data_IF_301969623449
#
_entry.id   IF_301969623449
#
_cell.length_a   1.000
_cell.length_b   1.000
_cell.length_c   1.000
_cell.angle_alpha   90.00
_cell.angle_beta   90.00
_cell.angle_gamma   90.00
#
_symmetry.space_group_name_H-M   'P 1'
#
loop_
_entity.id
_entity.type
_entity.pdbx_description
1 polymer ?
#
# COMPACT_ATOMS: atom_id res chain seq x y z
N UNK A 1 -30.49 23.61 8.25
CA UNK A 1 -29.66 22.16 8.40
C UNK A 1 -29.63 23.04 6.86
N UNK A 2 -28.32 23.66 6.34
CA UNK A 2 -27.97 24.85 5.11
C UNK A 2 -28.04 24.35 4.36
N UNK A 3 -28.34 25.28 3.07
CA UNK A 3 -28.56 24.76 1.53
C UNK A 3 -27.62 25.05 0.85
N UNK A 4 -25.71 24.45 1.53
CA UNK A 4 -24.82 24.99 1.06
C UNK A 4 -23.93 23.91 0.58
N UNK A 5 -24.16 22.75 0.71
CA UNK A 5 -23.50 21.27 0.11
C UNK A 5 -24.17 20.53 -0.92
N UNK A 6 -24.90 21.34 -1.48
CA UNK A 6 -25.59 20.15 -2.81
C UNK A 6 -25.10 20.67 -3.92
N UNK A 7 -23.94 21.52 -4.09
CA UNK A 7 -23.14 21.62 -5.30
C UNK A 7 -21.25 21.17 -5.50
N UNK A 8 -20.78 20.36 -4.16
CA UNK A 8 -19.85 19.89 -4.02
C UNK A 8 -19.15 18.67 -5.01
N UNK A 9 -19.98 17.55 -5.38
CA UNK A 9 -20.13 16.44 -5.73
C UNK A 9 -19.71 16.57 -7.36
N UNK A 10 -18.72 16.95 -8.20
CA UNK A 10 -18.94 17.07 -9.66
C UNK A 10 -18.41 15.52 -10.39
N UNK A 11 -19.13 15.03 -11.45
CA UNK A 11 -18.58 14.03 -11.83
C UNK A 11 -18.21 14.65 -13.81
N UNK A 12 -17.00 13.95 -14.08
CA UNK A 12 -16.69 13.52 -15.24
C UNK A 12 -17.00 12.34 -16.11
N UNK A 13 -17.39 13.12 -17.18
CA UNK A 13 -18.02 11.79 -17.96
C UNK A 13 -17.28 11.92 -19.57
N UNK A 14 -17.37 10.74 -20.17
CA UNK A 14 -16.82 10.97 -21.36
C UNK A 14 -17.78 9.83 -22.26
N UNK A 15 -18.18 11.10 -23.50
CA UNK A 15 -19.17 10.52 -24.82
C UNK A 15 -18.45 9.62 -25.14
N UNK A 16 -18.15 8.21 -25.52
CA UNK A 16 -17.58 7.70 -26.33
C UNK A 16 -18.66 7.66 -27.85
N UNK A 17 -19.49 7.44 -27.58
CA UNK A 17 -20.21 7.07 -29.31
C UNK A 17 -20.82 8.53 -29.32
N UNK A 18 -20.37 8.77 -30.89
CA UNK A 18 -20.55 9.75 -31.82
C UNK A 18 -22.26 9.96 -31.58
N UNK A 19 -22.51 9.51 -32.20
CA UNK A 19 -24.50 9.47 -32.15
C UNK A 19 -24.87 10.31 -30.65
N UNK A 20 -24.29 9.82 -30.11
CA UNK A 20 -24.71 10.71 -28.28
C UNK A 20 -24.49 11.53 -27.91
N UNK A 21 -23.34 12.48 -28.25
CA UNK A 21 -22.80 13.31 -28.51
C UNK A 21 -23.64 14.42 -28.53
N UNK A 22 -24.51 14.08 -29.98
CA UNK A 22 -25.74 15.41 -30.30
C UNK A 22 -26.42 15.49 -29.32
N UNK A 23 -26.37 14.97 -28.22
CA UNK A 23 -27.36 15.01 -26.70
C UNK A 23 -26.81 15.88 -25.95
N UNK A 24 -25.01 16.27 -26.12
CA UNK A 24 -24.76 17.25 -24.93
C UNK A 24 -24.02 18.40 -25.84
N UNK A 25 -24.27 18.61 -27.11
CA UNK A 25 -24.19 19.77 -27.68
C UNK A 25 -22.42 19.59 -28.45
N UNK A 26 -22.49 18.44 -29.16
CA UNK A 26 -21.29 18.12 -29.77
C UNK A 26 -20.16 17.82 -28.71
N UNK A 27 -20.09 17.80 -27.61
CA UNK A 27 -19.10 17.25 -26.37
C UNK A 27 -18.90 15.85 -26.04
N UNK A 28 -17.37 15.60 -26.18
CA UNK A 28 -16.91 14.26 -26.18
C UNK A 28 -16.40 13.95 -24.83
N UNK A 29 -16.22 15.38 -23.83
CA UNK A 29 -15.46 15.25 -21.97
C UNK A 29 -16.33 16.44 -21.45
N UNK A 30 -16.79 15.54 -20.21
CA UNK A 30 -17.49 16.87 -19.94
C UNK A 30 -17.46 16.59 -18.80
N UNK A 31 -17.27 17.49 -17.15
CA UNK A 31 -17.05 18.17 -16.01
C UNK A 31 -18.42 18.47 -15.63
N UNK A 32 -19.22 17.77 -14.93
CA UNK A 32 -20.25 18.68 -14.38
C UNK A 32 -20.65 18.39 -12.85
N UNK A 33 -21.69 19.17 -12.69
CA UNK A 33 -22.40 18.94 -11.25
C UNK A 33 -23.10 17.50 -10.83
N UNK A 34 -23.29 16.26 -10.19
CA UNK A 34 -23.86 15.04 -10.68
C UNK A 34 -25.71 15.24 -11.21
N UNK A 35 -26.08 15.90 -10.46
CA UNK A 35 -27.81 16.61 -10.62
C UNK A 35 -27.35 16.69 -11.61
N UNK A 36 -26.79 17.76 -12.75
CA UNK A 36 -26.83 17.75 -14.00
C UNK A 36 -26.53 16.98 -14.95
N UNK A 37 -25.45 16.17 -14.96
CA UNK A 37 -25.36 14.57 -15.52
C UNK A 37 -26.51 13.91 -14.82
N UNK A 38 -27.33 13.83 -13.90
CA UNK A 38 -28.18 12.93 -13.81
C UNK A 38 -29.80 13.53 -14.71
N UNK A 39 -29.44 14.65 -14.87
CA UNK A 39 -30.99 15.08 -15.47
C UNK A 39 -30.66 14.75 -17.34
N UNK A 40 -29.89 14.61 -17.77
CA UNK A 40 -29.34 14.12 -18.94
C UNK A 40 -30.35 13.37 -19.71
N UNK A 41 -31.25 13.82 -20.49
CA UNK A 41 -32.47 13.12 -21.45
C UNK A 41 -31.73 12.43 -22.71
N UNK A 42 -31.36 11.03 -22.16
CA UNK A 42 -30.60 10.21 -23.46
C UNK A 42 -30.19 8.76 -23.06
N UNK A 43 -30.05 7.70 -23.44
CA UNK A 43 -30.17 6.31 -23.31
C UNK A 43 -28.73 5.51 -23.87
N UNK A 44 -27.48 5.78 -22.90
CA UNK A 44 -26.53 4.70 -23.59
C UNK A 44 -26.87 3.42 -23.23
N UNK A 45 -26.37 3.01 -24.29
CA UNK A 45 -26.64 1.27 -24.34
C UNK A 45 -25.33 0.70 -23.47
N UNK A 46 -24.40 1.73 -22.98
CA UNK A 46 -23.58 1.03 -21.92
C UNK A 46 -22.77 1.97 -21.33
N UNK A 47 -22.11 1.78 -20.17
CA UNK A 47 -21.71 2.82 -18.80
C UNK A 47 -20.85 1.80 -18.30
N UNK A 48 -19.28 2.67 -18.92
CA UNK A 48 -18.00 2.44 -18.17
C UNK A 48 -17.55 2.87 -16.81
N UNK A 49 -17.03 2.38 -15.71
CA UNK A 49 -16.62 3.07 -14.93
C UNK A 49 -15.29 3.37 -14.71
N UNK A 50 -14.18 4.48 -14.94
CA UNK A 50 -13.09 4.20 -15.17
C UNK A 50 -12.63 4.86 -13.80
N UNK A 51 -11.27 4.36 -13.45
CA UNK A 51 -11.13 4.86 -11.82
C UNK A 51 -9.66 6.06 -12.06
N UNK A 52 -8.74 5.29 -12.68
CA UNK A 52 -8.05 6.41 -13.74
C UNK A 52 -8.27 7.07 -15.23
N UNK A 53 -8.42 8.16 -14.76
CA UNK A 53 -8.42 9.45 -15.53
C UNK A 53 -7.73 9.34 -16.82
N UNK A 54 -6.64 8.78 -16.47
CA UNK A 54 -5.61 8.96 -18.28
C UNK A 54 -5.97 7.97 -19.05
N UNK A 55 -6.72 6.27 -18.36
CA UNK A 55 -7.22 5.71 -19.32
C UNK A 55 -8.54 5.95 -19.83
N UNK A 56 -9.07 6.30 -18.97
CA UNK A 56 -10.48 6.96 -19.50
C UNK A 56 -10.59 7.74 -20.42
N UNK A 57 -9.37 8.70 -20.57
CA UNK A 57 -9.19 9.81 -21.84
C UNK A 57 -8.28 8.87 -23.24
N UNK A 58 -7.60 8.12 -22.86
CA UNK A 58 -7.25 6.95 -23.96
C UNK A 58 -8.16 6.35 -24.57
N UNK A 59 -9.57 5.84 -24.37
CA UNK A 59 -10.53 5.12 -24.86
C UNK A 59 -10.95 5.77 -25.84
N UNK A 60 -10.84 5.19 -27.32
CA UNK A 60 -11.35 4.96 -28.53
C UNK A 60 -12.92 5.09 -28.71
N UNK A 61 -13.27 5.75 -29.57
CA UNK A 61 -15.09 5.77 -30.04
C UNK A 61 -16.22 4.60 -30.04
N UNK A 62 -16.54 4.62 -29.06
CA UNK A 62 -18.04 3.17 -28.93
C UNK A 62 -18.99 3.52 -29.33
N UNK A 63 -19.67 2.77 -30.00
CA UNK A 63 -21.32 2.95 -30.25
C UNK A 63 -21.87 3.21 -29.23
N UNK A 64 -22.69 3.34 -28.38
CA UNK A 64 -23.81 4.19 -27.55
C UNK A 64 -23.37 3.72 -26.22
N UNK A 65 -21.90 3.88 -26.18
CA UNK A 65 -20.91 4.27 -24.64
C UNK A 65 -20.71 5.06 -24.17
N UNK A 66 -20.82 5.49 -22.57
CA UNK A 66 -20.40 6.58 -22.15
C UNK A 66 -19.45 5.86 -21.00
N UNK A 67 -18.16 6.26 -20.50
CA UNK A 67 -17.51 6.56 -19.44
C UNK A 67 -17.23 7.73 -18.26
N UNK A 68 -17.85 7.00 -17.11
CA UNK A 68 -17.64 8.04 -15.44
C UNK A 68 -16.49 7.51 -15.30
N UNK A 69 -16.28 9.02 -14.42
CA UNK A 69 -14.75 9.17 -13.89
C UNK A 69 -15.03 9.61 -12.61
N UNK A 70 -14.07 9.57 -11.25
CA UNK A 70 -14.30 10.23 -10.31
C UNK A 70 -15.62 10.23 -9.24
N UNK A 71 -16.54 8.87 -9.46
CA UNK A 71 -17.47 8.60 -9.10
C UNK A 71 -17.27 8.03 -7.60
N UNK A 72 -17.19 9.04 -6.32
CA UNK A 72 -17.26 8.65 -4.92
C UNK A 72 -18.39 7.47 -4.46
N UNK A 73 -19.53 8.27 -4.69
CA UNK A 73 -21.04 7.54 -4.56
C UNK A 73 -21.20 7.40 -5.55
N UNK A 74 -21.20 6.28 -6.20
CA UNK A 74 -22.21 4.96 -6.90
C UNK A 74 -23.33 5.08 -6.37
N UNK A 75 -23.52 4.78 -5.49
CA UNK A 75 -24.94 4.41 -5.22
C UNK A 75 -26.09 5.29 -4.91
N UNK A 76 -25.95 6.63 -4.77
CA UNK A 76 -26.14 7.68 -5.07
C UNK A 76 -26.42 8.61 -6.36
N UNK A 77 -25.90 8.17 -7.25
CA UNK A 77 -25.62 8.45 -8.45
C UNK A 77 -26.48 7.42 -9.46
N UNK A 78 -26.83 5.98 -9.00
CA UNK A 78 -27.32 5.23 -9.52
C UNK A 78 -29.31 5.64 -9.24
N UNK A 79 -29.13 6.16 -7.27
CA UNK A 79 -30.41 6.84 -7.18
C UNK A 79 -31.03 7.63 -7.67
N UNK A 80 -29.85 8.72 -8.28
CA UNK A 80 -30.45 9.98 -9.00
C UNK A 80 -30.75 10.04 -10.56
N UNK A 81 -29.97 8.76 -11.65
CA UNK A 81 -29.77 8.57 -12.61
C UNK A 81 -30.97 7.79 -13.13
N UNK A 82 -32.17 7.95 -13.33
CA UNK A 82 -33.02 6.74 -14.28
C UNK A 82 -32.40 6.08 -15.56
N UNK A 83 -31.70 6.84 -16.61
CA UNK A 83 -30.48 6.38 -17.31
C UNK A 83 -29.82 5.54 -17.28
N UNK A 84 -28.74 5.51 -15.86
CA UNK A 84 -27.83 4.78 -15.41
C UNK A 84 -28.13 3.46 -15.31
N UNK A 85 -29.45 3.82 -14.52
CA UNK A 85 -29.91 2.27 -13.95
C UNK A 85 -30.90 1.52 -14.91
N UNK A 86 -31.30 2.13 -16.36
CA UNK A 86 -31.58 0.71 -17.57
C UNK A 86 -30.41 0.83 -18.21
N UNK A 87 -29.29 1.22 -18.55
CA UNK A 87 -28.49 1.14 -18.73
C UNK A 87 -27.32 0.06 -17.96
N UNK A 88 -27.05 0.12 -17.08
CA UNK A 88 -26.78 -1.01 -16.02
C UNK A 88 -27.25 -1.94 -16.13
N UNK A 89 -28.50 -2.42 -16.15
CA UNK A 89 -29.80 -3.58 -15.86
C UNK A 89 -29.89 -4.41 -17.26
N UNK A 90 -28.74 -4.15 -18.33
CA UNK A 90 -28.64 -4.92 -19.56
C UNK A 90 -27.27 -5.47 -20.04
N UNK A 91 -26.03 -5.11 -19.08
CA UNK A 91 -24.61 -5.07 -19.23
C UNK A 91 -23.90 -4.88 -18.23
N UNK A 92 -23.37 -6.15 -17.47
CA UNK A 92 -22.49 -5.86 -16.23
C UNK A 92 -21.55 -6.32 -16.59
N UNK A 93 -20.29 -5.66 -17.22
CA UNK A 93 -18.76 -5.60 -17.85
C UNK A 93 -18.64 -4.64 -17.18
N UNK A 94 -17.77 -5.17 -15.89
CA UNK A 94 -16.81 -4.13 -15.05
C UNK A 94 -15.52 -4.06 -15.79
N UNK A 95 -14.74 -2.86 -16.86
CA UNK A 95 -13.83 -2.97 -17.46
C UNK A 95 -12.72 -2.44 -16.58
N UNK A 96 -12.05 -3.49 -15.68
CA UNK A 96 -11.01 -2.84 -15.50
C UNK A 96 -9.65 -2.31 -16.29
N UNK A 97 -9.06 -1.17 -16.63
CA UNK A 97 -8.58 -0.68 -17.50
C UNK A 97 -7.59 -0.48 -17.19
N UNK A 98 -6.76 -1.33 -15.91
CA UNK A 98 -5.25 -1.74 -16.12
C UNK A 98 -4.55 -2.50 -17.40
N UNK A 99 -5.37 -2.85 -18.05
CA UNK A 99 -4.84 -3.56 -19.23
C UNK A 99 -4.99 -3.16 -20.52
N UNK A 100 -5.23 -2.10 -20.69
CA UNK A 100 -5.39 -1.07 -22.53
C UNK A 100 -4.09 -0.76 -22.62
N UNK A 101 -3.15 -0.73 -21.78
CA UNK A 101 -1.70 0.09 -22.62
C UNK A 101 -0.90 -0.45 -22.90
N UNK A 102 -1.32 -1.69 -23.32
CA UNK A 102 -0.08 -2.63 -23.64
C UNK A 102 -0.39 -3.19 -25.01
N UNK A 103 -1.63 -2.94 -25.56
CA UNK A 103 -1.58 -3.65 -27.12
C UNK A 103 -1.62 -2.64 -27.96
N UNK A 104 -1.03 -1.16 -27.72
CA UNK A 104 -1.15 -0.13 -29.06
C UNK A 104 0.63 -0.08 -29.92
N UNK A 105 1.31 -0.81 -28.49
CA UNK A 105 2.83 -1.39 -29.08
C UNK A 105 3.36 -2.10 -30.10
N UNK A 106 2.39 -2.73 -30.29
CA UNK A 106 2.60 -4.50 -31.34
C UNK A 106 2.14 -3.81 -32.29
N UNK A 107 1.19 -2.90 -32.63
CA UNK A 107 0.34 -2.70 -33.97
C UNK A 107 0.99 -1.52 -34.68
N UNK A 108 2.08 -0.47 -34.40
CA UNK A 108 2.93 -0.11 -35.18
C UNK A 108 4.05 -0.40 -35.86
N UNK A 109 4.19 -2.26 -35.80
CA UNK A 109 5.59 -2.82 -36.40
C UNK A 109 4.86 -3.72 -38.01
N UNK A 110 3.89 -3.88 -38.01
CA UNK A 110 3.35 -4.63 -39.17
C UNK A 110 2.49 -3.70 -40.06
N UNK A 111 2.76 -2.74 -40.96
CA UNK A 111 2.44 -2.65 -41.92
C UNK A 111 3.33 -2.35 -43.15
N UNK A 112 3.59 -3.94 -43.48
CA UNK A 112 4.27 -4.19 -45.03
C UNK A 112 3.93 -5.36 -45.32
N UNK A 113 2.59 -5.50 -45.79
CA UNK A 113 2.49 -5.71 -47.14
C UNK A 113 1.21 -6.97 -46.78
N UNK A 114 0.25 -6.69 -47.73
CA UNK A 114 -0.58 -8.01 -48.39
C UNK A 114 -1.88 -8.48 -47.82
N UNK A 115 -2.90 -7.99 -48.39
CA UNK A 115 -3.81 -8.89 -49.36
C UNK A 115 -4.24 -9.44 -48.43
N UNK A 116 -5.33 -9.72 -47.41
CA UNK A 116 -6.12 -10.92 -46.68
C UNK A 116 -7.77 -10.76 -46.16
N UNK A 117 -8.83 -10.97 -46.33
CA UNK A 117 -9.79 -10.78 -46.17
C UNK A 117 -10.20 -10.46 -44.83
N UNK A 118 -11.27 -9.63 -44.72
CA UNK A 118 -11.67 -9.12 -43.23
C UNK A 118 -11.89 -10.26 -42.00
N UNK A 119 -11.03 -10.54 -41.48
CA UNK A 119 -10.83 -11.20 -40.17
C UNK A 119 -11.68 -10.48 -39.21
N UNK A 120 -13.05 -10.97 -39.19
CA UNK A 120 -13.77 -10.51 -37.92
C UNK A 120 -12.98 -10.59 -36.84
N UNK A 121 -12.73 -10.02 -36.01
CA UNK A 121 -12.19 -10.45 -34.51
C UNK A 121 -13.28 -11.05 -33.69
N UNK A 122 -13.95 -12.11 -33.29
CA UNK A 122 -14.68 -12.50 -32.86
C UNK A 122 -14.62 -12.42 -31.29
N UNK A 123 -14.72 -10.91 -31.28
CA UNK A 123 -15.12 -10.54 -29.15
C UNK A 123 -15.40 -11.40 -28.59
N UNK A 124 -15.95 -12.05 -28.38
CA UNK A 124 -17.19 -13.45 -27.38
C UNK A 124 -16.26 -14.22 -27.22
N UNK A 125 -15.08 -14.53 -27.95
CA UNK A 125 -14.25 -16.12 -27.85
C UNK A 125 -13.21 -15.60 -26.76
N UNK A 126 -12.67 -14.47 -27.03
CA UNK A 126 -11.84 -13.22 -25.99
C UNK A 126 -12.55 -13.36 -25.22
N UNK A 127 -13.76 -13.37 -24.47
CA UNK A 127 -14.62 -13.33 -22.96
C UNK A 127 -14.82 -13.91 -22.02
N UNK A 128 -14.80 -15.70 -23.01
CA UNK A 128 -14.83 -16.42 -21.79
C UNK A 128 -13.66 -17.02 -21.25
N UNK A 129 -12.81 -16.88 -21.69
CA UNK A 129 -11.28 -17.40 -20.69
C UNK A 129 -11.18 -16.20 -19.79
N UNK A 130 -11.66 -14.87 -19.86
CA UNK A 130 -11.88 -13.43 -19.01
C UNK A 130 -12.91 -14.16 -18.15
N UNK A 131 -14.07 -14.78 -18.31
CA UNK A 131 -15.23 -15.33 -17.19
C UNK A 131 -14.60 -16.08 -16.34
N UNK A 132 -13.91 -17.35 -16.81
CA UNK A 132 -13.46 -18.22 -16.01
C UNK A 132 -12.37 -18.33 -15.12
N UNK A 133 -11.69 -17.05 -15.93
CA UNK A 133 -10.52 -16.87 -14.68
C UNK A 133 -11.28 -15.77 -13.61
N UNK A 134 -12.03 -14.68 -14.14
CA UNK A 134 -12.82 -13.84 -12.95
C UNK A 134 -13.68 -14.94 -11.96
N UNK A 135 -14.36 -16.27 -12.17
CA UNK A 135 -15.14 -17.27 -11.32
C UNK A 135 -14.58 -18.06 -10.76
N UNK A 136 -13.15 -18.36 -10.95
CA UNK A 136 -11.99 -19.19 -9.82
C UNK A 136 -11.63 -17.99 -8.90
N UNK A 137 -11.62 -16.70 -9.31
CA UNK A 137 -10.73 -15.44 -8.41
C UNK A 137 -11.76 -15.49 -7.43
N UNK A 138 -13.07 -14.82 -7.86
CA UNK A 138 -13.90 -14.41 -7.01
C UNK A 138 -14.29 -15.80 -6.43
N UNK A 139 -14.23 -17.12 -6.26
CA UNK A 139 -14.31 -18.27 -5.36
C UNK A 139 -13.32 -18.32 -4.39
N UNK A 140 -11.76 -17.97 -4.86
CA UNK A 140 -11.05 -17.80 -4.15
C UNK A 140 -11.21 -16.84 -3.10
N UNK A 141 -12.07 -15.47 -3.30
CA UNK A 141 -11.34 -14.26 -2.92
C UNK A 141 -13.26 -14.64 -1.65
N UNK A 142 -13.98 -15.62 -2.39
CA UNK A 142 -15.04 -15.78 -1.41
C UNK A 142 -14.70 -16.86 -0.31
N UNK A 143 -13.43 -17.16 -0.08
CA UNK A 143 -13.12 -18.38 0.55
C UNK A 143 -13.65 -19.40 0.74
N UNK A 144 -14.53 -19.61 -0.80
CA UNK A 144 -15.31 -21.06 -0.69
C UNK A 144 -13.96 -22.13 -1.71
N UNK A 145 -13.72 -22.81 -1.01
CA UNK A 145 -12.47 -23.97 -1.43
C UNK A 145 -13.51 -24.56 -2.90
N UNK A 146 -14.43 -25.36 -2.15
CA UNK A 146 -15.21 -26.19 -3.07
C UNK A 146 -15.95 -25.83 -4.62
N UNK A 147 -16.57 -23.80 -4.62
CA UNK A 147 -16.57 -23.20 -5.72
C UNK A 147 -15.25 -23.01 -6.75
N UNK A 148 -14.05 -22.89 -5.81
CA UNK A 148 -12.75 -22.38 -6.53
C UNK A 148 -11.97 -23.58 -7.24
N UNK A 149 -12.71 -25.39 -6.24
CA UNK A 149 -12.12 -26.19 -7.32
C UNK A 149 -12.80 -26.82 -8.16
N UNK A 150 -14.07 -26.25 -8.14
CA UNK A 150 -14.95 -26.90 -9.30
C UNK A 150 -14.83 -25.48 -10.66
N UNK A 151 -14.65 -24.08 -10.62
CA UNK A 151 -14.22 -23.37 -11.59
C UNK A 151 -12.94 -23.52 -11.91
N UNK A 152 -11.91 -24.18 -11.12
CA UNK A 152 -10.48 -24.44 -11.66
C UNK A 152 -10.87 -25.76 -12.38
N UNK A 153 -11.27 -26.44 -12.53
CA UNK A 153 -11.78 -27.65 -13.50
C UNK A 153 -12.29 -27.06 -14.39
N UNK A 154 -14.00 -26.52 -14.46
CA UNK A 154 -14.35 -26.02 -15.26
C UNK A 154 -13.74 -25.09 -17.24
N UNK A 155 -12.52 -24.41 -16.25
CA UNK A 155 -11.60 -23.35 -16.72
C UNK A 155 -10.66 -24.30 -17.63
N UNK A 156 -9.95 -25.48 -16.85
CA UNK A 156 -9.07 -26.57 -17.12
C UNK A 156 -10.02 -27.32 -18.44
N UNK A 157 -10.82 -27.35 -18.83
CA UNK A 157 -11.35 -28.12 -19.48
C UNK A 157 -11.84 -27.64 -20.46
N UNK A 158 -12.17 -26.26 -20.35
CA UNK A 158 -11.96 -24.83 -21.62
C UNK A 158 -11.13 -24.90 -22.46
N UNK A 159 -9.90 -24.77 -21.27
CA UNK A 159 -8.77 -23.81 -21.78
C UNK A 159 -7.57 -24.29 -21.04
N UNK A 160 -7.30 -25.95 -21.55
CA UNK A 160 -6.24 -26.87 -20.61
C UNK A 160 -4.48 -25.65 -20.67
N UNK A 161 -4.25 -25.14 -21.96
CA UNK A 161 -3.04 -24.48 -21.88
C UNK A 161 -2.77 -22.96 -21.28
N UNK A 162 -4.12 -22.60 -20.91
CA UNK A 162 -4.03 -20.80 -19.82
C UNK A 162 -2.46 -21.05 -18.69
N UNK A 163 -1.76 -20.10 -19.11
CA UNK A 163 -0.92 -20.05 -17.97
C UNK A 163 -0.92 -19.62 -16.45
N UNK A 164 -2.11 -19.33 -16.44
CA UNK A 164 -2.94 -18.95 -14.89
C UNK A 164 -3.05 -20.21 -14.26
N UNK A 165 -3.48 -21.09 -15.03
CA UNK A 165 -3.81 -22.78 -14.30
C UNK A 165 -3.02 -22.92 -13.10
N UNK A 166 -2.03 -22.93 -13.16
CA UNK A 166 -0.90 -23.40 -12.29
C UNK A 166 -0.87 -22.81 -11.07
N UNK A 167 -0.74 -21.17 -11.03
CA UNK A 167 -1.09 -20.23 -10.26
C UNK A 167 -2.66 -20.52 -9.40
N UNK A 168 -3.91 -20.67 -10.31
CA UNK A 168 -4.97 -20.40 -9.78
C UNK A 168 -5.21 -22.08 -9.08
N UNK A 169 -4.61 -23.61 -9.54
CA UNK A 169 -4.79 -24.65 -8.92
C UNK A 169 -3.78 -24.90 -7.20
N UNK A 170 -2.73 -23.36 -7.49
CA UNK A 170 -1.81 -23.78 -6.00
C UNK A 170 -3.21 -23.30 -5.09
N UNK A 171 -3.50 -21.95 -5.19
CA UNK A 171 -4.54 -21.28 -4.27
C UNK A 171 -5.76 -21.96 -4.16
N UNK A 172 -6.38 -22.59 -5.01
CA UNK A 172 -7.21 -23.87 -5.05
C UNK A 172 -6.96 -24.64 -3.84
N UNK A 173 -5.60 -25.27 -3.81
CA UNK A 173 -5.42 -26.09 -3.10
C UNK A 173 -4.97 -25.83 -1.74
N UNK A 174 -4.29 -24.93 -1.39
CA UNK A 174 -3.95 -23.92 -0.31
C UNK A 174 -5.32 -23.53 0.52
N UNK A 175 -6.09 -23.10 -0.14
CA UNK A 175 -7.61 -22.50 0.18
C UNK A 175 -8.37 -24.32 0.73
N UNK A 176 -8.19 -25.34 -0.18
CA UNK A 176 -8.65 -26.57 0.85
C UNK A 176 -8.20 -27.34 1.61
N UNK A 177 -6.89 -26.75 2.10
CA UNK A 177 -5.87 -27.46 3.08
C UNK A 177 -6.32 -26.28 4.19
N UNK A 178 -6.41 -25.06 3.94
CA UNK A 178 -6.92 -23.81 5.08
C UNK A 178 -7.95 -24.06 5.95
N UNK A 179 -9.12 -24.34 4.73
CA UNK A 179 -10.79 -24.21 4.94
C UNK A 179 -10.84 -25.35 6.01
N UNK A 180 -10.09 -26.72 6.50
CA UNK A 180 -10.44 -27.78 7.12
C UNK A 180 -10.61 -27.70 8.91
N UNK A 181 -9.93 -26.50 9.33
CA UNK A 181 -10.08 -26.39 10.90
C UNK A 181 -11.09 -25.22 11.32
N UNK A 182 -11.94 -24.83 12.14
CA UNK A 182 -12.29 -23.62 12.92
C UNK A 182 -12.44 -24.58 14.26
N UNK A 183 -12.38 -23.76 15.15
CA UNK A 183 -11.23 -23.63 16.00
C UNK A 183 -9.84 -23.57 14.95
N UNK A 184 -9.12 -22.89 14.00
CA UNK A 184 -7.59 -23.60 13.98
C UNK A 184 -6.61 -23.43 14.98
N UNK A 185 -6.02 -24.99 15.34
CA UNK A 185 -4.99 -25.05 16.25
C UNK A 185 -4.04 -24.09 16.32
N UNK A 186 -3.15 -23.90 17.76
CA UNK A 186 -2.28 -23.18 18.07
C UNK A 186 -0.99 -24.06 17.47
N UNK A 187 0.06 -23.40 16.69
CA UNK A 187 0.93 -24.12 15.77
C UNK A 187 2.03 -23.87 16.42
N UNK A 188 3.03 -24.98 16.35
CA UNK A 188 4.74 -24.58 17.07
C UNK A 188 5.62 -23.56 16.22
N UNK A 189 6.50 -23.14 16.48
CA UNK A 189 7.08 -22.42 16.03
C UNK A 189 7.17 -22.58 14.53
N UNK A 190 8.34 -24.09 14.53
CA UNK A 190 8.84 -24.56 13.00
C UNK A 190 7.61 -24.65 11.88
N UNK A 191 5.90 -25.23 12.89
CA UNK A 191 4.59 -24.93 11.40
C UNK A 191 4.76 -24.07 11.20
N UNK A 192 4.65 -22.76 12.10
CA UNK A 192 4.70 -21.27 12.00
C UNK A 192 5.55 -20.82 10.52
N UNK A 193 6.88 -20.97 10.77
CA UNK A 193 7.87 -20.96 9.91
C UNK A 193 7.79 -20.85 8.42
N UNK A 194 7.31 -22.47 8.41
CA UNK A 194 6.99 -23.46 7.15
C UNK A 194 5.63 -22.46 6.43
N UNK A 195 4.49 -22.63 7.16
CA UNK A 195 3.55 -22.06 6.82
C UNK A 195 3.45 -20.45 5.95
N UNK A 196 4.53 -19.50 7.22
CA UNK A 196 4.56 -18.52 6.54
C UNK A 196 5.72 -18.26 4.98
N UNK A 197 6.58 -18.81 4.99
CA UNK A 197 7.60 -19.18 3.83
C UNK A 197 6.45 -19.87 2.70
N UNK A 198 5.77 -20.84 3.02
CA UNK A 198 4.62 -20.77 2.00
C UNK A 198 3.70 -19.87 1.07
N UNK A 199 3.26 -19.04 2.21
CA UNK A 199 2.79 -18.26 2.33
C UNK A 199 3.42 -16.49 1.54
N UNK A 200 4.57 -16.23 1.51
CA UNK A 200 5.95 -15.63 1.02
C UNK A 200 6.08 -16.75 -0.67
N UNK A 201 6.48 -17.17 -0.51
CA UNK A 201 7.38 -17.77 -1.72
C UNK A 201 6.25 -18.29 -2.46
N UNK A 202 5.03 -19.23 -2.33
CA UNK A 202 4.76 -19.60 -3.18
C UNK A 202 2.93 -19.06 -3.27
N UNK A 203 2.19 -18.68 -2.15
CA UNK A 203 1.05 -18.42 -2.39
C UNK A 203 0.75 -16.82 -2.33
N UNK A 204 1.42 -15.80 -1.73
CA UNK A 204 1.73 -14.40 -2.36
C UNK A 204 2.07 -14.39 -3.53
N UNK A 205 3.01 -14.74 -4.80
CA UNK A 205 2.97 -14.54 -5.90
C UNK A 205 1.76 -14.89 -6.87
N UNK A 206 1.12 -15.63 -6.31
CA UNK A 206 0.08 -17.00 -7.30
C UNK A 206 -1.40 -15.93 -6.71
N UNK A 207 -1.45 -15.49 -5.44
CA UNK A 207 -2.30 -14.29 -5.50
C UNK A 207 -2.08 -13.16 -6.45
N UNK A 208 -1.29 -12.76 -5.88
CA UNK A 208 -0.49 -11.51 -7.07
C UNK A 208 -1.45 -11.79 -8.35
N UNK A 209 -0.78 -12.71 -9.49
CA UNK A 209 -0.97 -13.36 -10.56
C UNK A 209 -2.23 -13.57 -10.79
N UNK A 210 -3.49 -14.18 -9.98
CA UNK A 210 -4.55 -14.48 -10.13
C UNK A 210 -5.25 -13.92 -9.56
N UNK A 211 -5.76 -13.26 -8.72
CA UNK A 211 -6.13 -12.12 -8.33
C UNK A 211 -5.82 -10.52 -8.59
N UNK A 212 -5.12 -10.22 -8.48
CA UNK A 212 -4.52 -8.75 -9.22
C UNK A 212 -4.73 -8.01 -7.66
N UNK A 213 -5.71 -6.71 -7.89
CA UNK A 213 -5.51 -5.90 -6.82
C UNK A 213 -5.71 -6.52 -5.68
N UNK A 214 -6.79 -7.46 -5.47
CA UNK A 214 -7.41 -7.68 -4.47
C UNK A 214 -6.83 -8.60 -3.83
N UNK A 215 -5.74 -9.34 -4.24
CA UNK A 215 -4.67 -10.01 -3.80
C UNK A 215 -4.13 -9.54 -1.90
N UNK A 216 -3.75 -8.70 -1.84
CA UNK A 216 -2.97 -7.79 -0.68
C UNK A 216 -4.40 -8.19 0.43
N UNK A 217 -5.57 -7.99 0.23
CA UNK A 217 -6.34 -7.82 1.07
C UNK A 217 -7.12 -9.24 1.65
N UNK A 218 -6.70 -10.23 0.17
CA UNK A 218 -6.90 -11.56 1.08
C UNK A 218 -5.52 -12.06 1.14
N UNK A 219 -4.21 -11.87 0.96
CA UNK A 219 -3.18 -12.37 1.54
C UNK A 219 -3.40 -11.55 3.19
N UNK A 220 -3.63 -10.64 3.66
CA UNK A 220 -3.61 -9.58 5.03
C UNK A 220 -4.85 -10.62 5.76
N UNK A 221 -5.55 -11.09 5.52
CA UNK A 221 -6.35 -12.28 6.23
C UNK A 221 -6.28 -13.40 6.37
N UNK A 222 -5.37 -14.26 5.82
CA UNK A 222 -3.69 -15.27 6.10
C UNK A 222 -2.98 -15.12 6.74
N UNK A 223 -2.13 -13.98 6.84
CA UNK A 223 -1.47 -13.72 7.72
C UNK A 223 -2.19 -13.19 8.94
N UNK A 224 -3.15 -12.60 9.33
CA UNK A 224 -3.92 -12.77 10.46
C UNK A 224 -4.63 -13.78 11.20
N UNK A 225 -4.99 -14.73 10.14
CA UNK A 225 -5.31 -16.14 10.79
C UNK A 225 -4.15 -16.76 11.45
N UNK A 226 -2.54 -16.82 10.62
CA UNK A 226 -1.69 -17.49 11.12
C UNK A 226 -0.76 -16.57 11.87
N UNK A 227 -1.11 -15.75 12.42
CA UNK A 227 -0.56 -14.73 13.87
C UNK A 227 -1.41 -15.04 14.43
N UNK A 228 -2.93 -15.46 14.66
CA UNK A 228 -3.76 -16.14 15.48
C UNK A 228 -3.38 -17.31 15.97
N UNK A 229 -3.01 -18.04 15.36
CA UNK A 229 -2.24 -19.39 15.39
C UNK A 229 -1.27 -19.18 16.20
N UNK A 230 0.01 -18.75 15.96
CA UNK A 230 1.16 -18.32 16.43
C UNK A 230 1.33 -17.33 17.77
N UNK A 231 0.18 -17.00 18.27
CA UNK A 231 -0.34 -16.34 19.49
C UNK A 231 0.83 -17.25 20.77
N UNK A 232 1.15 -18.48 20.78
CA UNK A 232 1.57 -18.76 21.77
C UNK A 232 3.22 -19.61 21.79
N UNK A 233 3.56 -18.70 20.64
CA UNK A 233 4.49 -18.59 20.10
C UNK A 233 5.61 -17.70 20.83
N UNK A 234 6.74 -18.54 21.57
CA UNK A 234 7.30 -17.93 22.41
C UNK A 234 8.48 -17.08 21.30
N UNK A 235 8.63 -15.37 22.10
CA UNK A 235 9.88 -14.98 21.16
C UNK A 235 11.15 -15.61 21.68
N UNK A 236 11.87 -15.93 20.16
CA UNK A 236 13.22 -16.17 20.27
C UNK A 236 13.99 -15.54 18.74
N UNK A 237 15.26 -14.94 18.93
CA UNK A 237 15.97 -14.21 18.01
C UNK A 237 16.16 -14.78 16.53
N UNK A 238 16.35 -15.39 16.73
CA UNK A 238 16.81 -16.77 15.66
C UNK A 238 15.12 -17.08 14.71
N UNK A 239 14.42 -17.05 15.18
CA UNK A 239 12.76 -17.64 15.00
C UNK A 239 12.03 -16.48 15.03
N UNK A 240 12.64 -14.98 14.96
CA UNK A 240 11.77 -13.95 15.23
C UNK A 240 10.88 -13.86 13.98
N UNK A 241 10.55 -14.10 12.68
CA UNK A 241 9.36 -13.84 11.78
C UNK A 241 8.34 -14.93 12.10
N UNK A 242 8.63 -15.68 13.07
CA UNK A 242 7.88 -16.59 13.54
C UNK A 242 6.69 -16.07 14.24
N UNK A 243 7.27 -14.96 14.99
CA UNK A 243 6.72 -14.32 16.54
C UNK A 243 5.18 -13.61 16.13
N UNK A 244 4.25 -13.45 16.94
CA UNK A 244 3.25 -13.51 16.58
C UNK A 244 2.72 -12.07 15.79
N UNK A 245 3.73 -11.66 16.43
CA UNK A 245 3.83 -9.84 15.89
C UNK A 245 4.69 -9.24 14.64
N UNK A 246 5.65 -10.34 14.38
CA UNK A 246 5.98 -10.27 13.04
C UNK A 246 4.86 -10.41 12.34
N UNK A 247 3.79 -11.29 12.26
CA UNK A 247 3.13 -11.66 11.46
C UNK A 247 1.59 -10.59 11.32
N UNK A 248 1.53 -10.51 12.43
CA UNK A 248 0.32 -9.37 12.56
C UNK A 248 0.73 -7.73 12.00
N UNK A 249 2.21 -7.40 11.84
CA UNK A 249 2.76 -6.52 10.95
C UNK A 249 2.09 -7.18 9.38
N UNK A 250 2.81 -8.05 9.05
CA UNK A 250 2.52 -8.05 7.62
C UNK A 250 0.81 -8.17 7.22
N UNK A 251 0.32 -8.57 8.34
CA UNK A 251 -1.36 -8.41 7.91
C UNK A 251 -2.08 -7.03 8.37
N UNK A 252 -1.39 -6.33 8.14
CA UNK A 252 -1.90 -4.29 8.48
C UNK A 252 -2.34 -4.53 9.85
N UNK A 253 -1.98 -5.39 10.88
CA UNK A 253 -3.06 -5.65 11.99
C UNK A 253 -2.38 -4.68 12.75
N UNK A 254 -1.90 -3.53 12.84
CA UNK A 254 -1.09 -2.84 13.70
C UNK A 254 -1.22 -2.82 15.16
N UNK A 255 -2.63 -2.83 15.60
CA UNK A 255 -2.75 -2.70 17.20
C UNK A 255 -2.27 -4.51 17.80
N UNK A 256 -2.79 -5.07 17.27
CA UNK A 256 -2.54 -6.49 17.83
C UNK A 256 -1.34 -6.54 17.98
N UNK A 257 -0.52 -6.03 16.46
CA UNK A 257 1.45 -6.44 16.66
C UNK A 257 1.65 -5.72 17.73
N UNK A 258 1.33 -4.44 17.81
CA UNK A 258 1.55 -3.64 19.30
C UNK A 258 1.45 -4.32 20.64
N UNK A 259 0.05 -5.04 20.46
CA UNK A 259 0.11 -5.95 22.00
C UNK A 259 0.92 -6.80 21.74
N UNK A 260 0.95 -7.86 20.47
CA UNK A 260 2.12 -8.99 20.87
C UNK A 260 3.65 -8.64 21.26
N UNK A 261 3.97 -7.39 20.75
CA UNK A 261 5.49 -6.92 21.18
C UNK A 261 5.18 -6.60 22.45
N UNK A 262 4.32 -6.15 23.38
CA UNK A 262 4.02 -5.44 24.47
C UNK A 262 4.72 -7.02 25.43
N UNK A 263 3.71 -8.00 25.11
CA UNK A 263 4.01 -9.40 25.88
C UNK A 263 5.66 -9.90 25.90
N UNK A 264 6.86 -9.42 24.78
CA UNK A 264 7.89 -9.26 24.98
C UNK A 264 8.56 -8.83 26.12
N UNK A 265 9.39 -9.82 26.93
CA UNK A 265 9.83 -8.99 28.08
C UNK A 265 11.02 -8.14 27.28
N UNK A 266 11.06 -6.86 28.14
CA UNK A 266 12.11 -6.00 28.04
C UNK A 266 12.29 -5.63 26.39
N UNK A 267 11.13 -5.78 25.92
CA UNK A 267 10.65 -5.44 24.03
C UNK A 267 11.68 -4.66 23.84
N UNK A 268 11.21 -2.81 24.82
CA UNK A 268 12.16 -1.63 23.84
C UNK A 268 14.06 -1.81 24.01
N UNK A 269 14.64 -2.99 24.62
CA UNK A 269 15.73 -3.18 24.98
C UNK A 269 16.08 -3.99 23.75
N UNK A 270 15.36 -4.49 23.13
CA UNK A 270 15.62 -5.81 21.99
C UNK A 270 15.28 -4.87 20.99
N UNK A 271 16.41 -5.15 19.84
CA UNK A 271 16.37 -4.26 18.21
C UNK A 271 15.15 -4.44 17.53
N UNK A 272 14.36 -6.30 17.35
CA UNK A 272 13.92 -6.18 16.71
C UNK A 272 12.42 -6.08 16.84
N UNK A 273 12.20 -6.73 18.43
CA UNK A 273 10.45 -5.83 19.13
C UNK A 273 10.91 -4.48 19.25
N UNK A 274 11.52 -3.83 19.12
CA UNK A 274 11.76 -2.36 19.46
C UNK A 274 11.14 -1.77 17.76
N UNK A 275 11.53 -2.09 16.94
CA UNK A 275 11.29 -2.16 15.20
C UNK A 275 10.03 -2.61 15.22
N UNK A 276 9.30 -3.42 15.38
CA UNK A 276 8.33 -3.91 15.16
C UNK A 276 7.01 -3.11 16.20
N UNK A 277 7.48 -2.50 17.40
CA UNK A 277 6.80 -1.99 18.03
C UNK A 277 6.54 0.18 17.26
N UNK A 278 8.22 0.34 16.50
CA UNK A 278 8.05 1.68 15.80
C UNK A 278 7.03 1.53 14.89
N UNK A 279 7.02 0.69 14.27
CA UNK A 279 6.20 0.22 12.51
C UNK A 279 4.81 0.57 12.95
N UNK A 280 4.40 -0.43 13.99
CA UNK A 280 3.11 -0.77 14.48
C UNK A 280 2.20 0.82 15.13
N UNK A 281 3.22 1.73 15.66
CA UNK A 281 2.90 3.24 16.34
C UNK A 281 3.17 3.78 15.38
N UNK A 282 3.78 4.09 14.32
CA UNK A 282 3.51 4.94 13.01
C UNK A 282 2.52 4.91 12.22
N UNK A 283 2.07 3.79 12.26
CA UNK A 283 0.64 3.24 11.35
C UNK A 283 -0.60 3.66 12.63
N UNK A 284 -0.84 3.27 13.62
CA UNK A 284 -1.96 3.55 15.16
C UNK A 284 -1.78 4.90 15.20
N UNK A 285 -0.75 5.69 15.33
CA UNK A 285 -0.78 7.15 16.20
C UNK A 285 -0.31 7.97 15.44
N UNK A 286 0.61 7.56 14.44
CA UNK A 286 1.32 8.53 13.55
C UNK A 286 2.72 8.92 13.68
N UNK A 287 3.32 9.82 12.75
CA UNK A 287 4.93 10.06 13.37
C UNK A 287 5.76 10.40 15.17
N UNK A 288 4.57 11.27 15.46
CA UNK A 288 4.88 12.16 16.65
C UNK A 288 4.93 10.67 17.89
N UNK A 289 4.31 9.79 17.72
CA UNK A 289 4.34 8.43 18.51
C UNK A 289 5.44 7.56 18.06
N UNK A 290 5.70 7.48 16.97
CA UNK A 290 7.09 6.73 16.59
C UNK A 290 8.48 7.38 16.41
N UNK A 291 8.02 8.56 16.47
CA UNK A 291 9.66 9.39 16.67
C UNK A 291 10.57 8.85 17.74
N UNK A 292 9.91 8.76 19.07
CA UNK A 292 10.84 7.93 20.34
C UNK A 292 11.49 6.70 19.95
N UNK A 293 10.86 6.11 19.62
CA UNK A 293 10.83 4.55 18.87
C UNK A 293 11.97 4.49 18.21
N UNK A 294 12.04 5.06 16.86
CA UNK A 294 12.81 5.16 16.01
C UNK A 294 14.20 5.66 16.35
N UNK A 295 13.84 6.85 17.11
CA UNK A 295 15.35 7.52 17.63
C UNK A 295 16.34 6.22 18.70
N UNK A 296 15.78 5.77 19.59
CA UNK A 296 15.82 4.44 20.38
C UNK A 296 16.77 3.41 19.25
N UNK A 297 15.81 2.91 17.95
CA UNK A 297 15.96 1.58 17.31
C UNK A 297 17.25 2.47 16.85
N UNK A 298 17.84 3.25 16.30
CA UNK A 298 18.65 4.11 15.53
C UNK A 298 19.95 3.52 16.10
N UNK A 299 19.48 3.90 17.53
CA UNK A 299 20.93 3.75 18.54
C UNK A 299 21.29 1.94 18.72
N UNK A 300 20.24 1.20 18.57
CA UNK A 300 20.49 -0.28 18.96
C UNK A 300 20.81 -0.63 17.88
N UNK A 301 20.19 -0.37 16.53
CA UNK A 301 20.42 -1.24 15.48
C UNK A 301 20.47 0.24 14.09
N UNK A 302 21.84 0.56 14.30
CA UNK A 302 21.09 1.84 12.95
C UNK A 302 20.64 1.31 11.64
N UNK A 303 21.13 0.36 10.79
CA UNK A 303 20.89 -0.01 9.43
C UNK A 303 19.47 -0.59 9.80
N UNK A 304 19.01 -1.58 10.47
CA UNK A 304 17.78 -1.97 10.72
C UNK A 304 17.17 -0.82 10.70
N UNK A 305 17.15 -0.03 11.62
CA UNK A 305 16.43 1.60 11.71
C UNK A 305 15.83 2.11 10.33
N UNK A 306 17.42 2.34 9.85
CA UNK A 306 17.24 2.74 8.29
C UNK A 306 16.35 1.93 7.64
N UNK A 307 16.64 0.56 7.74
CA UNK A 307 15.80 -0.32 6.55
C UNK A 307 14.29 -0.23 6.80
N UNK A 308 14.17 0.08 8.13
CA UNK A 308 12.33 0.23 8.02
C UNK A 308 12.09 1.55 7.45
N UNK A 309 12.41 2.42 8.12
CA UNK A 309 12.52 3.90 7.01
C UNK A 309 12.38 3.93 5.88
N UNK A 310 13.01 3.13 5.05
CA UNK A 310 12.91 3.19 3.65
C UNK A 310 11.46 2.21 3.17
N UNK A 311 11.01 1.31 4.27
CA UNK A 311 10.19 0.21 3.89
C UNK A 311 8.51 0.68 4.07
N UNK A 312 8.53 2.12 5.26
CA UNK A 312 7.33 2.89 5.46
C UNK A 312 6.57 4.02 3.88
N UNK A 313 8.07 3.91 3.22
CA UNK A 313 7.36 4.28 1.60
C UNK A 313 6.96 5.77 1.85
N UNK A 314 7.15 6.82 2.74
CA UNK A 314 7.15 8.07 3.06
C UNK A 314 8.00 8.78 2.54
N UNK A 315 7.36 10.22 1.14
CA UNK A 315 8.43 10.78 0.66
C UNK A 315 9.04 11.62 1.43
N UNK A 316 8.79 12.37 2.27
CA UNK A 316 9.05 13.16 3.43
C UNK A 316 10.57 12.70 4.04
N UNK A 317 10.22 11.66 4.37
CA UNK A 317 11.42 10.39 5.41
C UNK A 317 12.56 10.09 4.18
N UNK A 318 12.58 9.75 2.91
CA UNK A 318 13.40 9.52 2.19
C UNK A 318 14.34 10.79 1.90
N UNK A 319 13.42 11.76 1.49
CA UNK A 319 13.99 13.61 1.62
C UNK A 319 14.66 13.71 2.56
N UNK A 320 14.75 13.12 3.89
CA UNK A 320 15.17 13.52 5.34
C UNK A 320 16.27 12.73 4.89
N UNK A 321 16.75 10.99 4.65
CA UNK A 321 17.41 10.43 4.62
C UNK A 321 18.27 10.57 3.61
N UNK A 322 18.01 10.92 2.28
CA UNK A 322 19.14 11.44 1.77
C UNK A 322 20.31 12.87 1.74
N UNK A 323 19.35 13.78 2.66
CA UNK A 323 19.48 15.07 3.07
C UNK A 323 20.69 14.86 4.12
N UNK A 324 20.63 14.01 5.24
CA UNK A 324 21.64 13.31 6.03
C UNK A 324 22.53 12.66 5.20
N UNK A 325 22.48 11.53 4.43
CA UNK A 325 23.76 11.13 3.90
C UNK A 325 24.63 12.25 2.93
N UNK A 326 23.55 13.01 2.35
CA UNK A 326 24.37 14.27 1.91
C UNK A 326 25.02 15.08 3.18
N UNK A 327 24.66 15.35 4.02
CA UNK A 327 25.14 16.14 5.27
C UNK A 327 26.80 15.41 5.81
N UNK A 328 26.12 14.46 6.48
CA UNK A 328 27.02 13.28 7.06
C UNK A 328 27.86 12.77 6.65
N UNK A 329 27.67 12.22 5.37
CA UNK A 329 28.96 10.97 4.67
C UNK A 329 29.13 11.40 3.40
N UNK A 330 29.68 11.88 2.83
CA UNK A 330 29.88 12.50 1.44
C UNK A 330 31.35 11.42 1.12
N UNK A 331 32.24 10.77 2.08
CA UNK A 331 33.28 10.56 1.74
C UNK A 331 33.72 9.32 2.88
N UNK A 332 32.66 9.13 3.89
CA UNK A 332 32.87 8.03 4.86
C UNK A 332 31.98 6.95 5.29
N UNK A 333 31.78 5.84 5.82
CA UNK A 333 31.23 4.78 6.25
C UNK A 333 30.45 6.19 7.04
N UNK A 334 28.90 5.75 6.58
CA UNK A 334 27.50 5.79 7.57
C UNK A 334 26.97 5.51 8.54
N UNK A 335 27.07 6.84 9.82
CA UNK A 335 26.83 6.13 10.93
C UNK A 335 25.36 6.92 11.08
N UNK A 336 24.43 6.08 11.19
CA UNK A 336 23.02 6.11 10.82
C UNK A 336 22.42 6.18 12.38
N UNK A 337 23.60 6.00 13.31
CA UNK A 337 23.11 6.07 14.83
C UNK A 337 23.03 7.81 15.11
N UNK A 338 23.52 8.91 14.60
CA UNK A 338 23.84 10.14 14.45
C UNK A 338 22.23 10.49 14.01
N UNK A 339 21.28 9.71 13.05
CA UNK A 339 20.33 10.60 12.38
C UNK A 339 19.56 11.16 13.44
N UNK A 340 18.97 10.60 14.20
CA UNK A 340 18.02 11.00 15.09
C UNK A 340 18.51 12.85 16.02
N UNK A 341 19.55 12.68 16.10
CA UNK A 341 20.52 13.88 16.56
C UNK A 341 20.33 14.68 15.48
N UNK A 342 21.33 14.68 14.40
CA UNK A 342 20.63 15.55 12.58
C UNK A 342 19.11 15.66 12.23
N UNK A 343 18.12 14.94 12.93
CA UNK A 343 17.15 15.53 12.68
C UNK A 343 16.36 16.67 13.31
N UNK A 344 16.88 16.67 15.03
CA UNK A 344 16.62 17.31 15.56
C UNK A 344 16.90 18.83 15.30
N UNK A 345 18.41 18.79 14.75
CA UNK A 345 18.95 20.11 14.16
C UNK A 345 18.15 20.36 12.98
N UNK A 346 17.92 19.60 12.11
CA UNK A 346 17.22 19.66 10.59
C UNK A 346 15.80 20.31 10.83
N UNK A 347 14.93 19.30 11.72
CA UNK A 347 13.64 19.86 11.94
C UNK A 347 13.11 19.75 13.31
N UNK A 348 13.48 21.56 13.89
CA UNK A 348 13.96 21.54 15.44
C UNK A 348 12.45 21.29 16.56
N UNK A 349 11.27 21.45 15.42
CA UNK A 349 9.97 21.01 16.24
C UNK A 349 10.01 19.87 16.41
N UNK A 350 10.56 18.92 15.76
CA UNK A 350 11.00 17.33 16.31
C UNK A 350 11.35 17.30 17.80
N UNK A 351 12.48 18.23 18.14
CA UNK A 351 12.96 18.06 19.32
C UNK A 351 12.86 17.64 20.56
N UNK A 352 10.88 18.45 20.97
CA UNK A 352 10.39 18.53 22.07
C UNK A 352 9.67 16.53 21.83
N UNK A 353 9.52 15.85 20.81
CA UNK A 353 9.02 14.87 20.66
C UNK A 353 10.13 13.42 20.84
N UNK A 354 11.38 13.79 20.21
CA UNK A 354 12.59 13.22 20.37
C UNK A 354 13.14 12.89 21.61
N UNK A 355 12.81 13.98 22.15
CA UNK A 355 13.21 14.07 23.97
C UNK A 355 11.91 12.60 24.76
N UNK A 356 11.24 12.74 24.42
CA UNK A 356 10.37 11.68 25.07
C UNK A 356 11.45 10.05 24.88
N UNK A 357 12.45 9.77 24.16
CA UNK A 357 13.09 9.19 24.12
C UNK A 357 13.69 8.26 24.61
N UNK A 358 13.60 6.75 25.43
CA UNK A 358 14.72 6.81 26.83
C UNK A 358 15.92 6.43 26.88
N UNK A 359 16.78 6.98 27.70
CA UNK A 359 17.75 7.22 27.53
C UNK A 359 19.10 6.05 27.62
N UNK A 360 19.47 5.81 26.54
CA UNK A 360 20.98 5.60 26.42
C UNK A 360 22.39 5.86 26.96
N UNK A 361 22.53 6.20 27.87
CA UNK A 361 23.97 7.31 28.51
C UNK A 361 24.81 6.42 27.81
N UNK A 362 24.97 4.91 27.35
CA UNK A 362 26.68 3.94 27.23
C UNK A 362 26.30 4.59 25.67
N UNK A 363 25.84 4.98 24.79
CA UNK A 363 25.85 5.47 23.17
C UNK A 363 26.04 7.06 23.07
N UNK A 364 26.86 7.54 22.76
CA UNK A 364 27.71 8.43 22.30
C UNK A 364 26.39 9.33 21.33
N UNK A 365 26.27 8.59 20.16
CA UNK A 365 24.81 9.07 19.31
C UNK A 365 23.72 9.62 19.82
N UNK A 366 22.95 9.26 21.54
CA UNK A 366 22.08 9.19 22.10
C UNK A 366 22.44 10.44 22.87
N UNK A 367 23.75 10.18 23.35
CA UNK A 367 23.96 11.56 24.49
C UNK A 367 24.19 12.91 23.61
N UNK A 368 24.59 12.58 22.16
CA UNK A 368 24.64 13.83 20.93
C UNK A 368 23.35 14.50 21.04
N UNK A 369 22.53 13.31 20.67
CA UNK A 369 21.17 13.67 20.14
C UNK A 369 20.41 14.42 21.65
N UNK A 370 20.70 14.16 22.67
CA UNK A 370 19.97 15.26 23.83
C UNK A 370 20.80 16.29 23.94
N UNK A 371 22.19 16.74 23.79
CA UNK A 371 22.97 17.54 23.71
C UNK A 371 22.47 18.54 22.66
N UNK A 372 22.18 18.05 21.56
CA UNK A 372 21.45 19.12 20.47
C UNK A 372 20.10 19.30 21.13
N UNK A 373 18.88 18.65 21.35
CA UNK A 373 17.85 19.71 22.05
C UNK A 373 17.91 20.24 22.93
N UNK A 374 19.07 19.77 23.90
CA UNK A 374 19.12 20.72 25.17
C UNK A 374 19.83 22.13 24.94
N UNK A 375 20.75 22.10 23.63
CA UNK A 375 21.55 23.47 22.71
C UNK A 375 20.09 24.00 22.30
N UNK A 376 19.43 24.13 21.47
CA UNK A 376 17.46 24.02 21.53
C UNK A 376 17.04 24.99 22.48
N UNK A 377 16.97 23.85 23.26
CA UNK A 377 16.26 24.59 24.17
C UNK A 377 17.17 26.17 25.06
N UNK A 378 18.12 25.81 25.09
CA UNK A 378 19.52 27.30 26.15
C UNK A 378 19.15 28.41 25.01
N UNK A 379 19.16 27.74 23.63
CA UNK A 379 18.63 29.00 22.49
C UNK A 379 17.49 29.95 22.81
N UNK A 380 16.47 29.10 23.35
CA UNK A 380 15.21 29.76 23.09
C UNK A 380 15.23 30.26 24.50
N UNK A 381 16.01 30.47 25.64
CA UNK A 381 15.82 30.84 26.96
C UNK A 381 17.30 32.30 26.95
N UNK A 382 17.91 32.08 25.99
CA UNK A 382 19.09 33.30 26.22
C UNK A 382 20.62 32.47 27.39
N UNK A 383 20.34 31.50 27.49
CA UNK A 383 21.36 31.07 28.56
C UNK A 383 22.73 31.17 27.57
N UNK A 384 23.36 32.83 27.43
CA UNK A 384 24.30 32.19 26.93
C UNK A 384 25.65 31.78 27.23
N UNK A 385 26.41 31.51 27.93
CA UNK A 385 27.00 30.98 29.13
C UNK A 385 27.22 29.44 28.79
N UNK A 386 26.21 28.71 29.26
CA UNK A 386 25.76 27.14 29.18
C UNK A 386 26.02 26.82 27.76
N UNK A 387 25.37 27.76 27.01
CA UNK A 387 25.31 27.35 25.26
C UNK A 387 26.76 27.54 24.21
N UNK A 388 28.13 28.02 25.04
CA UNK A 388 29.19 28.25 25.10
C UNK A 388 29.81 26.42 25.32
N UNK A 389 29.66 26.39 26.45
CA UNK A 389 30.08 24.81 27.29
C UNK A 389 29.49 23.89 26.49
N UNK A 390 27.71 23.77 26.09
CA UNK A 390 27.37 22.49 25.26
C UNK A 390 27.95 22.71 23.69
N UNK A 391 28.27 23.80 23.35
CA UNK A 391 28.62 23.97 21.84
C UNK A 391 29.75 23.56 21.95
N UNK A 392 30.68 23.72 22.82
CA UNK A 392 32.12 22.71 22.84
C UNK A 392 31.95 21.40 22.94
N UNK A 393 31.24 20.72 23.97
CA UNK A 393 30.89 19.77 24.09
C UNK A 393 30.38 18.66 22.66
N UNK A 394 29.12 19.21 22.08
CA UNK A 394 28.87 18.75 20.84
C UNK A 394 30.07 18.91 19.35
N UNK A 395 30.79 19.81 19.72
CA UNK A 395 31.79 19.20 19.25
C UNK A 395 32.89 18.62 19.24
N UNK A 396 33.26 18.08 20.14
CA UNK A 396 33.97 17.11 20.94
C UNK A 396 33.56 15.78 20.83
N UNK A 397 32.79 15.61 21.02
CA UNK A 397 31.26 14.66 20.73
C UNK A 397 31.53 13.92 18.92
N UNK A 398 30.81 15.08 18.31
CA UNK A 398 30.84 14.75 16.53
C UNK A 398 30.98 15.91 15.97
N UNK A 399 31.93 16.43 15.20
CA UNK A 399 32.22 17.68 14.69
C UNK A 399 31.46 17.93 13.61
N UNK A 400 30.75 16.81 12.76
CA UNK A 400 29.88 16.84 11.50
C UNK A 400 28.56 17.57 12.04
N UNK A 401 28.02 17.41 12.99
CA UNK A 401 26.72 17.06 13.69
C UNK A 401 27.01 18.83 14.34
N UNK A 402 28.13 18.96 15.05
CA UNK A 402 28.72 20.71 15.18
C UNK A 402 28.14 21.58 13.97
N UNK A 403 29.01 21.07 12.70
CA UNK A 403 28.75 22.24 11.86
C UNK A 403 27.30 22.06 11.39
N UNK A 404 26.95 21.14 10.90
CA UNK A 404 25.46 20.94 10.82
C UNK A 404 24.83 21.94 11.47
N UNK A 405 24.82 21.53 12.72
CA UNK A 405 24.34 22.77 13.76
C UNK A 405 24.52 24.18 13.60
N UNK A 406 25.60 24.56 13.70
CA UNK A 406 25.91 26.03 13.42
C UNK A 406 25.45 26.10 11.77
N UNK A 407 25.38 25.56 10.85
CA UNK A 407 24.85 26.24 9.51
C UNK A 407 23.54 26.85 9.84
N UNK A 408 22.62 25.83 10.71
CA UNK A 408 21.21 26.37 10.77
C UNK A 408 20.93 27.35 11.62
N UNK A 409 22.42 28.54 12.49
CA UNK A 409 22.20 28.99 13.35
C UNK A 409 23.23 30.37 13.13
#
# INVERSE_FOLDING_TARGET
>A
MSSHDQGRERVRLRVLCPTLRGHVGGLSDIEAPRHEIAALSWQPTRVLRVENLEAALALPEMPGTVALMNVGDVAGLLAASPWLRQSMAGVADKVDTSRLALADKAATADQAGGSGAPQQLDIFADSGDVMRRNACADAVLADDAVAARAALAAWRAEWPDDALLEPAARLCAFLHADGRAQPAPALSTSEVQRAGQVLDGEIGPAAATVLGPEATAWLHDRWRRLAEQARAVPWHPEHAPAHAAALFLRAAQWQAAAQAVQSIESWRRIPQPLLWMAEARWHIDGADAAWPLLAEAFWLAPERAHALLESLADTRLRRLLTRFEDDFAPDRERDWAWWPAWLAVDQPLLAEVLDRAEKMPDRDAAAGCHLVIALLRLERGGLHHDLVAARKELRALEPRLFECYMRTR
#
